data_IF_249095772218
#
_entry.id   IF_249095772218
#
_cell.length_a   1.000
_cell.length_b   1.000
_cell.length_c   1.000
_cell.angle_alpha   90.00
_cell.angle_beta   90.00
_cell.angle_gamma   90.00
#
_symmetry.space_group_name_H-M   'P 1'
#
loop_
_entity.id
_entity.type
_entity.pdbx_description
1 polymer ?
#
# COMPACT_ATOMS: atom_id res chain seq x y z
N UNK A 1 -4.68 -1.74 13.37
CA UNK A 1 -4.31 -1.93 12.19
C UNK A 1 -4.06 -1.10 11.00
N UNK A 2 -3.31 -0.59 10.00
CA UNK A 2 -3.61 1.09 9.35
C UNK A 2 -3.79 -0.13 7.71
N UNK A 3 -5.11 0.53 7.41
CA UNK A 3 -5.47 0.02 6.12
C UNK A 3 -4.62 0.65 5.16
N UNK A 4 -3.70 0.50 4.14
CA UNK A 4 -3.17 1.27 3.57
C UNK A 4 -4.13 1.82 2.45
N UNK A 5 -4.87 2.92 2.14
CA UNK A 5 -5.19 3.31 1.26
C UNK A 5 -4.59 3.86 0.09
N UNK A 6 -4.26 2.67 -0.98
CA UNK A 6 -3.33 2.86 -2.36
C UNK A 6 -4.77 3.77 -2.71
N UNK A 7 -4.66 4.99 -3.58
CA UNK A 7 -4.81 5.57 -4.54
C UNK A 7 -4.85 5.72 -6.10
N UNK A 8 -5.65 5.12 -6.38
CA UNK A 8 -5.30 5.41 -8.43
C UNK A 8 -4.94 6.43 -9.06
N UNK A 9 -3.84 6.25 -9.54
CA UNK A 9 -3.78 7.59 -10.35
C UNK A 9 -4.30 7.14 -11.75
N UNK A 10 -4.56 8.20 -12.65
CA UNK A 10 -4.69 7.78 -14.38
C UNK A 10 -2.81 7.60 -15.06
N UNK A 11 -2.51 6.90 -15.94
CA UNK A 11 -1.38 6.80 -16.61
C UNK A 11 -1.39 7.80 -18.05
N UNK A 12 0.00 8.05 -18.08
CA UNK A 12 0.32 8.78 -19.47
C UNK A 12 1.46 8.40 -20.37
N UNK A 13 1.05 8.20 -21.27
CA UNK A 13 2.38 7.90 -21.90
C UNK A 13 3.02 8.81 -22.92
N UNK A 14 4.14 9.34 -22.56
CA UNK A 14 4.87 10.66 -23.02
C UNK A 14 5.88 9.96 -24.12
N UNK A 15 5.41 10.50 -25.94
CA UNK A 15 6.99 10.40 -26.50
C UNK A 15 8.28 11.48 -26.62
N UNK A 16 9.42 11.12 -26.64
CA UNK A 16 10.42 11.16 -26.18
C UNK A 16 11.41 11.16 -27.61
N UNK A 17 12.45 11.85 -27.96
CA UNK A 17 13.25 11.81 -28.89
C UNK A 17 14.06 11.16 -27.99
N UNK A 18 15.25 10.53 -28.51
CA UNK A 18 16.68 9.33 -27.92
C UNK A 18 17.66 10.75 -28.37
N UNK A 19 17.64 11.74 -27.73
CA UNK A 19 18.97 12.75 -27.51
C UNK A 19 19.96 12.27 -27.01
N UNK A 20 21.45 12.18 -28.16
CA UNK A 20 22.24 11.99 -27.45
C UNK A 20 22.83 13.29 -26.88
N UNK A 21 22.58 13.52 -25.37
CA UNK A 21 23.27 14.44 -25.08
C UNK A 21 22.77 15.49 -23.69
N UNK A 22 23.24 15.90 -22.41
CA UNK A 22 23.11 16.61 -21.29
C UNK A 22 21.83 17.05 -21.23
N UNK A 23 20.61 16.38 -20.57
CA UNK A 23 19.33 17.59 -19.76
C UNK A 23 19.53 19.00 -19.39
N UNK A 24 19.59 20.02 -20.18
CA UNK A 24 19.24 21.35 -19.65
C UNK A 24 17.88 21.59 -19.04
N UNK A 25 17.32 21.63 -17.64
CA UNK A 25 16.64 21.84 -16.81
C UNK A 25 15.73 23.08 -17.36
N UNK A 26 14.28 22.80 -17.35
CA UNK A 26 14.08 24.24 -17.85
C UNK A 26 12.06 24.19 -16.86
N UNK A 27 12.32 24.84 -15.88
CA UNK A 27 11.18 25.51 -15.23
C UNK A 27 9.87 25.19 -15.19
N UNK A 28 9.32 24.78 -13.94
CA UNK A 28 7.88 24.27 -13.57
C UNK A 28 7.27 26.02 -13.44
N UNK A 29 6.10 26.17 -14.50
CA UNK A 29 5.29 27.60 -14.33
C UNK A 29 3.91 27.00 -13.37
N UNK A 30 4.36 27.74 -12.11
CA UNK A 30 2.91 27.38 -11.30
C UNK A 30 1.75 28.43 -11.87
N UNK A 31 0.18 28.32 -12.14
CA UNK A 31 -0.33 29.14 -11.63
C UNK A 31 -0.99 29.32 -10.35
N UNK A 32 -1.16 29.99 -9.50
CA UNK A 32 -1.43 30.30 -8.08
C UNK A 32 -3.13 30.77 -8.43
N UNK A 33 -3.92 30.14 -8.17
CA UNK A 33 -5.33 30.51 -8.14
C UNK A 33 -5.76 30.86 -6.71
N UNK A 34 -5.67 31.78 -6.00
CA UNK A 34 -6.36 32.40 -4.78
C UNK A 34 -7.78 33.16 -4.84
N UNK A 35 -8.91 32.47 -4.10
CA UNK A 35 -10.08 33.05 -3.88
C UNK A 35 -11.10 32.67 -2.46
N UNK A 36 -11.42 33.92 -1.95
CA UNK A 36 -12.07 34.36 -0.47
C UNK A 36 -12.98 34.04 0.13
N UNK A 37 -12.51 33.49 1.26
CA UNK A 37 -13.41 33.37 2.91
C UNK A 37 -14.63 34.58 2.91
N UNK A 38 -16.10 33.69 3.28
CA UNK A 38 -17.07 34.76 4.03
C UNK A 38 -17.68 33.81 4.24
N UNK A 39 -18.37 32.92 5.62
CA UNK A 39 -18.64 34.26 6.88
C UNK A 39 -20.20 34.60 6.95
N UNK A 40 -20.54 33.68 8.37
CA UNK A 40 -21.52 33.74 8.86
C UNK A 40 -23.14 33.02 8.58
N UNK A 41 -24.37 33.25 9.72
CA UNK A 41 -24.29 32.93 10.94
C UNK A 41 -25.46 32.05 10.86
N UNK A 42 -25.79 31.28 12.46
CA UNK A 42 -26.74 30.87 12.82
C UNK A 42 -27.77 30.64 12.81
N UNK A 43 -28.75 29.48 12.84
CA UNK A 43 -29.69 29.78 14.38
C UNK A 43 -29.90 28.10 14.19
N UNK A 44 -30.25 27.18 15.35
CA UNK A 44 -31.01 26.89 16.42
C UNK A 44 -32.17 25.87 15.85
N UNK A 45 -32.25 25.00 16.46
CA UNK A 45 -33.57 24.42 17.42
C UNK A 45 -32.51 22.50 17.53
N UNK A 46 -32.75 22.06 19.03
CA UNK A 46 -33.43 21.27 19.97
C UNK A 46 -33.67 20.05 19.14
N UNK A 47 -34.19 18.87 19.61
CA UNK A 47 -34.63 17.95 20.97
C UNK A 47 -34.02 16.69 20.55
N UNK A 48 -33.27 15.83 21.69
CA UNK A 48 -33.21 15.13 22.95
C UNK A 48 -33.97 13.89 22.59
N UNK A 49 -33.43 12.66 22.85
CA UNK A 49 -33.47 11.88 23.21
C UNK A 49 -32.53 10.43 23.65
N UNK A 50 -32.09 10.95 24.59
CA UNK A 50 -32.01 10.08 26.23
C UNK A 50 -32.40 8.33 25.88
N UNK A 51 -30.87 7.89 26.06
CA UNK A 51 -30.70 6.62 26.20
C UNK A 51 -30.83 6.11 27.76
N UNK A 52 -31.78 5.70 27.97
CA UNK A 52 -32.13 4.78 29.62
C UNK A 52 -31.41 3.98 29.71
N UNK A 53 -30.14 3.85 30.49
CA UNK A 53 -29.54 2.78 30.93
C UNK A 53 -29.64 2.16 32.55
N UNK A 54 -30.37 1.42 32.27
CA UNK A 54 -31.16 0.00 33.34
C UNK A 54 -29.58 -0.24 34.04
N UNK A 55 -29.78 0.28 35.31
CA UNK A 55 -28.63 -0.38 35.91
C UNK A 55 -28.60 -1.84 36.64
N UNK A 56 -27.55 -2.46 36.52
CA UNK A 56 -27.66 -3.78 36.94
C UNK A 56 -26.34 -3.95 38.12
N UNK A 57 -26.75 -4.00 38.99
CA UNK A 57 -26.05 -3.99 39.84
C UNK A 57 -24.85 -5.78 40.05
N UNK A 58 -23.78 -5.45 40.01
CA UNK A 58 -22.80 -6.68 40.30
C UNK A 58 -22.07 -6.34 41.29
N UNK A 59 -22.01 -6.96 42.17
CA UNK A 59 -20.98 -7.02 43.64
C UNK A 59 -20.64 -8.31 43.37
N UNK A 60 -19.73 -9.19 43.23
CA UNK A 60 -18.38 -8.32 44.09
C UNK A 60 -16.90 -8.99 43.63
N UNK A 61 -15.80 -8.79 43.72
CA UNK A 61 -14.60 -9.45 43.68
C UNK A 61 -13.72 -9.55 42.06
N UNK A 62 -12.64 -8.79 42.01
CA UNK A 62 -11.47 -8.55 42.77
C UNK A 62 -10.47 -7.34 42.24
N UNK A 63 -10.04 -6.20 43.70
CA UNK A 63 -9.36 -4.95 42.95
C UNK A 63 -7.66 -5.85 42.83
N UNK A 64 -7.69 -6.31 40.97
CA UNK A 64 -6.32 -6.14 40.44
C UNK A 64 -6.80 -5.39 39.29
N UNK A 65 -6.39 -3.91 39.68
CA UNK A 65 -6.41 -2.98 38.45
C UNK A 65 -5.70 -3.47 37.13
N UNK A 66 -5.94 -3.92 36.74
CA UNK A 66 -4.81 -3.92 34.98
C UNK A 66 -5.07 -3.13 34.36
N UNK A 67 -4.24 -1.57 35.02
CA UNK A 67 -4.47 -0.90 34.23
C UNK A 67 -2.99 -0.73 32.93
N UNK A 68 -3.95 -0.74 31.86
CA UNK A 68 -3.23 -1.20 30.79
C UNK A 68 -2.61 -0.12 29.89
N UNK A 69 -2.62 1.14 30.55
CA UNK A 69 -2.07 2.49 29.90
C UNK A 69 -0.64 2.62 30.53
N UNK A 70 -0.27 1.28 31.47
CA UNK A 70 1.05 1.66 31.65
C UNK A 70 2.56 1.04 30.57
N UNK A 71 3.60 2.09 30.55
CA UNK A 71 4.40 1.58 29.94
C UNK A 71 5.45 0.78 29.89
N UNK A 72 5.26 -0.51 29.51
CA UNK A 72 6.17 -1.96 30.47
C UNK A 72 7.91 -1.95 30.66
N UNK A 73 8.02 -0.42 30.55
CA UNK A 73 9.49 -0.20 31.04
C UNK A 73 9.20 0.39 32.61
N UNK A 74 8.97 -0.62 33.42
CA UNK A 74 9.42 -0.14 34.99
C UNK A 74 10.79 -0.80 34.59
N UNK A 75 12.08 -0.27 34.44
CA UNK A 75 13.00 -0.92 34.91
C UNK A 75 12.94 -1.77 36.34
N UNK A 76 13.06 -2.90 36.55
CA UNK A 76 13.51 -3.69 37.47
C UNK A 76 14.74 -3.42 37.73
N UNK A 77 14.56 -2.42 38.86
CA UNK A 77 16.38 -2.92 39.22
C UNK A 77 16.78 -4.23 39.89
N UNK A 78 17.34 -5.01 38.90
CA UNK A 78 17.72 -6.09 39.27
C UNK A 78 18.75 -6.68 40.65
N UNK A 79 18.77 -5.83 41.71
CA UNK A 79 19.30 -6.19 42.89
C UNK A 79 18.13 -6.69 43.74
N UNK A 80 16.79 -6.67 43.87
CA UNK A 80 15.70 -8.11 44.00
C UNK A 80 16.09 -9.35 43.93
N UNK A 81 16.93 -9.54 44.57
CA UNK A 81 17.20 -11.30 44.86
C UNK A 81 15.76 -11.83 45.27
N UNK A 82 14.85 -12.17 44.20
CA UNK A 82 13.56 -13.28 44.25
C UNK A 82 14.34 -13.77 45.71
N UNK A 83 13.74 -12.99 46.69
CA UNK A 83 13.88 -14.01 48.08
C UNK A 83 12.48 -15.17 47.74
N UNK A 84 12.80 -16.02 46.63
CA UNK A 84 11.79 -17.49 46.72
C UNK A 84 10.97 -17.88 48.22
N UNK A 85 10.60 -17.05 48.57
CA UNK A 85 9.25 -17.39 49.71
C UNK A 85 8.64 -18.66 49.60
N UNK A 86 9.31 -19.71 50.53
CA UNK A 86 9.03 -21.26 50.62
C UNK A 86 7.32 -21.30 50.97
N UNK A 87 6.43 -20.75 49.58
CA UNK A 87 4.76 -21.09 50.20
C UNK A 87 4.63 -21.05 48.72
N UNK A 88 4.19 -22.61 48.19
CA UNK A 88 3.45 -22.78 46.78
C UNK A 88 3.98 -21.94 45.48
N UNK A 89 4.95 -20.90 45.50
CA UNK A 89 5.36 -20.59 44.41
C UNK A 89 6.28 -21.36 43.45
N UNK A 90 7.05 -22.59 43.51
CA UNK A 90 7.51 -23.28 42.65
C UNK A 90 7.01 -24.07 41.90
N UNK A 91 5.78 -24.81 42.40
CA UNK A 91 4.45 -25.84 41.81
C UNK A 91 4.40 -25.05 40.22
N UNK A 92 4.18 -23.45 40.85
CA UNK A 92 3.52 -22.80 39.56
C UNK A 92 4.40 -22.16 38.79
N UNK A 93 5.67 -22.27 38.40
CA UNK A 93 6.66 -21.67 37.53
C UNK A 93 6.98 -23.19 36.40
N UNK A 94 7.51 -23.93 37.46
CA UNK A 94 7.45 -25.39 36.67
C UNK A 94 5.92 -25.49 35.79
N UNK A 95 5.03 -25.38 36.89
CA UNK A 95 3.99 -26.40 36.02
C UNK A 95 3.57 -25.10 34.23
N UNK A 96 3.90 -24.04 34.48
CA UNK A 96 3.77 -23.47 33.22
C UNK A 96 4.89 -23.60 32.07
N UNK A 97 6.23 -23.96 32.85
CA UNK A 97 6.79 -24.03 31.72
C UNK A 97 6.88 -25.69 31.22
N UNK A 98 5.98 -26.73 31.82
CA UNK A 98 5.61 -28.04 31.12
C UNK A 98 4.58 -27.60 30.13
N UNK A 99 3.62 -26.76 30.61
CA UNK A 99 2.34 -26.84 29.88
C UNK A 99 2.85 -26.43 28.46
N UNK A 100 4.06 -25.39 28.45
CA UNK A 100 4.77 -24.57 27.06
C UNK A 100 5.33 -25.41 26.41
N UNK A 101 5.56 -26.59 26.94
CA UNK A 101 6.72 -27.66 26.28
C UNK A 101 5.57 -28.45 25.87
N UNK A 102 4.35 -28.66 26.47
CA UNK A 102 4.02 -29.35 25.82
C UNK A 102 2.78 -28.75 24.99
N UNK A 103 2.45 -27.74 24.51
CA UNK A 103 1.94 -26.78 24.02
C UNK A 103 2.59 -26.81 22.44
N UNK A 104 3.90 -26.65 22.58
CA UNK A 104 4.98 -26.79 21.67
C UNK A 104 5.32 -28.23 20.83
N UNK A 105 5.06 -28.96 21.72
CA UNK A 105 5.26 -30.43 21.30
C UNK A 105 4.07 -30.94 20.53
N UNK A 106 2.73 -30.53 20.77
CA UNK A 106 1.42 -30.28 20.28
C UNK A 106 1.42 -29.62 18.70
N UNK A 107 2.17 -28.88 18.56
CA UNK A 107 2.58 -28.08 17.34
C UNK A 107 3.08 -29.25 16.08
N UNK A 108 2.11 -29.33 15.15
CA UNK A 108 2.76 -30.27 13.99
C UNK A 108 3.66 -29.75 13.33
N UNK A 109 3.87 -28.45 13.13
CA UNK A 109 3.93 -27.90 11.79
C UNK A 109 4.18 -26.32 11.97
N UNK A 110 5.08 -25.51 11.78
CA UNK A 110 5.39 -24.65 11.79
C UNK A 110 5.80 -23.86 10.26
N UNK A 111 4.54 -23.22 10.28
CA UNK A 111 4.47 -22.33 9.00
C UNK A 111 5.15 -21.04 9.09
N UNK A 112 6.28 -20.71 8.04
CA UNK A 112 7.19 -20.27 7.89
C UNK A 112 6.39 -18.86 6.59
N UNK A 113 5.91 -17.88 6.93
CA UNK A 113 5.24 -16.51 6.03
C UNK A 113 6.77 -16.31 5.29
N UNK A 114 6.73 -16.78 4.22
CA UNK A 114 7.78 -16.01 3.11
C UNK A 114 7.62 -14.28 2.98
N UNK A 115 8.78 -13.37 3.19
CA UNK A 115 8.17 -11.96 2.43
C UNK A 115 7.66 -12.30 1.01
N UNK A 116 7.01 -11.05 0.88
CA UNK A 116 6.96 -10.75 -0.29
C UNK A 116 7.53 -10.04 -1.17
N UNK A 117 7.95 -10.77 -2.61
CA UNK A 117 9.36 -10.51 -3.29
C UNK A 117 8.30 -9.54 -4.48
N UNK A 118 8.28 -8.27 -3.68
CA UNK A 118 8.04 -7.45 -5.00
C UNK A 118 9.07 -6.90 -5.99
N UNK A 119 10.24 -6.64 -5.36
CA UNK A 119 11.23 -6.69 -6.53
C UNK A 119 11.38 -7.79 -7.65
N UNK A 120 11.60 -9.10 -7.19
CA UNK A 120 10.72 -9.83 -8.21
C UNK A 120 9.44 -9.41 -9.15
N UNK A 121 8.64 -9.41 -8.39
CA UNK A 121 7.48 -9.38 -9.13
C UNK A 121 7.70 -7.56 -10.45
N UNK A 122 8.22 -6.92 -9.99
CA UNK A 122 8.71 -5.78 -10.72
C UNK A 122 9.38 -6.03 -11.81
N UNK A 123 10.83 -6.57 -11.75
CA UNK A 123 11.47 -7.18 -12.95
C UNK A 123 10.60 -7.91 -14.19
N UNK A 124 9.45 -8.60 -13.79
CA UNK A 124 8.92 -9.67 -14.46
C UNK A 124 7.90 -8.72 -15.19
N UNK A 125 7.05 -7.96 -14.64
CA UNK A 125 5.82 -6.78 -14.90
C UNK A 125 6.67 -5.73 -16.08
N UNK A 126 7.48 -5.39 -15.60
CA UNK A 126 9.14 -4.46 -16.59
C UNK A 126 9.42 -4.84 -17.73
N UNK A 127 9.35 -6.45 -18.03
CA UNK A 127 9.93 -7.33 -18.85
C UNK A 127 8.74 -7.89 -19.54
N UNK A 128 7.58 -7.97 -18.98
CA UNK A 128 6.22 -8.20 -19.97
C UNK A 128 6.00 -6.66 -20.81
N UNK A 129 6.05 -5.90 -19.93
CA UNK A 129 5.56 -4.31 -20.59
C UNK A 129 6.64 -4.11 -21.57
N UNK A 130 7.89 -4.73 -22.08
CA UNK A 130 9.13 -4.22 -22.64
C UNK A 130 8.46 -5.31 -23.65
N UNK A 131 8.32 -6.03 -23.39
CA UNK A 131 8.29 -7.16 -24.73
C UNK A 131 6.89 -6.83 -25.34
N UNK A 132 5.88 -5.97 -24.50
CA UNK A 132 4.43 -5.92 -25.22
C UNK A 132 5.17 -4.61 -26.24
N UNK A 133 6.26 -3.74 -25.65
CA UNK A 133 6.61 -2.51 -26.50
C UNK A 133 7.01 -2.89 -27.85
N UNK A 134 7.94 -3.94 -27.89
CA UNK A 134 9.06 -4.26 -28.93
C UNK A 134 8.31 -4.89 -29.99
N UNK A 135 7.12 -5.91 -29.46
CA UNK A 135 5.90 -6.11 -30.35
C UNK A 135 4.96 -5.67 -31.53
N UNK A 136 4.97 -4.23 -31.12
CA UNK A 136 4.05 -3.17 -31.57
C UNK A 136 5.05 -2.54 -32.39
N UNK A 137 6.14 -1.72 -31.81
CA UNK A 137 6.87 -0.86 -31.85
C UNK A 137 8.50 -1.08 -32.92
N UNK A 138 8.82 -2.35 -32.00
CA UNK A 138 10.15 -2.83 -32.54
C UNK A 138 11.59 -2.73 -31.21
N UNK A 139 12.40 -3.30 -31.54
CA UNK A 139 13.59 -3.49 -30.44
C UNK A 139 14.42 -2.03 -30.18
N UNK A 140 14.27 -1.37 -30.96
CA UNK A 140 15.08 -0.17 -31.52
C UNK A 140 14.09 0.89 -30.47
N UNK A 141 13.14 0.81 -29.71
CA UNK A 141 12.26 1.44 -28.70
C UNK A 141 12.89 1.05 -27.68
N UNK A 142 12.86 2.26 -26.48
CA UNK A 142 12.70 1.56 -25.26
C UNK A 142 11.73 2.50 -24.35
N UNK A 143 11.22 1.69 -22.98
CA UNK A 143 10.61 1.95 -22.35
C UNK A 143 10.69 2.56 -21.16
N UNK A 144 10.64 3.65 -20.57
CA UNK A 144 11.32 4.40 -19.10
C UNK A 144 9.40 4.00 -18.37
N UNK A 145 9.45 3.71 -17.15
CA UNK A 145 8.88 3.03 -16.36
C UNK A 145 8.53 4.20 -15.49
N UNK A 146 8.26 5.03 -14.83
CA UNK A 146 8.06 5.81 -13.56
C UNK A 146 7.66 5.11 -12.56
N UNK A 147 8.55 5.31 -11.15
CA UNK A 147 8.30 4.19 -10.28
C UNK A 147 6.81 4.58 -9.54
N UNK A 148 5.73 5.57 -9.46
CA UNK A 148 4.70 5.84 -9.48
C UNK A 148 3.92 4.82 -10.19
N UNK A 149 4.13 4.27 -11.53
CA UNK A 149 3.43 3.43 -11.81
C UNK A 149 3.37 2.21 -11.69
N UNK A 150 4.51 2.01 -11.49
CA UNK A 150 5.04 0.48 -11.46
C UNK A 150 4.43 0.35 -9.70
N UNK A 151 4.52 1.43 -9.01
CA UNK A 151 4.17 1.07 -7.36
C UNK A 151 2.48 0.64 -7.45
N UNK A 152 1.74 1.31 -8.49
CA UNK A 152 0.13 1.32 -8.24
C UNK A 152 0.13 -0.05 -9.22
N UNK A 153 0.54 -0.43 -9.78
CA UNK A 153 0.96 -1.60 -10.77
C UNK A 153 1.70 -2.88 -9.70
N UNK A 154 1.90 -2.81 -8.98
CA UNK A 154 2.09 -3.55 -7.78
C UNK A 154 1.13 -3.77 -6.57
N UNK A 155 0.91 -2.77 -6.51
CA UNK A 155 -0.23 -2.51 -5.45
C UNK A 155 -1.47 -3.81 -5.87
N UNK A 156 -2.16 -2.79 -7.53
CA UNK A 156 -2.64 -3.86 -7.68
C UNK A 156 -2.60 -5.51 -7.58
N UNK A 157 -1.56 -5.96 -8.32
CA UNK A 157 -0.74 -6.97 -8.00
C UNK A 157 -1.27 -7.73 -6.84
N UNK A 158 -0.74 -7.09 -5.97
CA UNK A 158 -0.58 -7.56 -4.58
C UNK A 158 -1.82 -7.81 -3.74
N UNK A 159 -2.86 -6.44 -4.15
CA UNK A 159 -4.04 -6.71 -3.15
C UNK A 159 -4.89 -7.65 -4.02
N UNK A 160 -4.69 -7.87 -5.42
CA UNK A 160 -5.60 -8.80 -6.11
C UNK A 160 -5.30 -10.65 -5.62
N UNK A 161 -4.55 -11.09 -4.87
CA UNK A 161 -4.17 -11.80 -4.99
C UNK A 161 -3.58 -12.59 -5.98
N UNK A 162 -3.18 -12.52 -7.47
CA UNK A 162 -3.87 -12.40 -8.39
C UNK A 162 -2.82 -11.70 -9.61
N UNK A 163 -1.60 -12.22 -9.74
CA UNK A 163 -0.85 -11.51 -11.01
C UNK A 163 -1.73 -11.59 -12.70
N UNK A 164 -2.45 -12.55 -12.64
CA UNK A 164 -2.91 -12.66 -14.38
C UNK A 164 -3.87 -11.46 -14.72
N UNK A 165 -4.48 -10.74 -13.51
CA UNK A 165 -5.07 -9.35 -14.15
C UNK A 165 -4.32 -8.35 -14.05
N UNK A 166 -3.01 -7.83 -13.86
CA UNK A 166 -2.38 -7.17 -14.33
C UNK A 166 -1.23 -7.22 -15.52
N UNK A 167 -1.15 -8.97 -15.70
CA UNK A 167 -0.25 -9.23 -16.52
C UNK A 167 -2.13 -9.11 -18.46
N UNK A 168 -2.74 -9.24 -17.79
CA UNK A 168 -4.22 -8.79 -18.37
C UNK A 168 -4.34 -7.67 -18.86
N UNK A 169 -4.12 -6.87 -17.75
CA UNK A 169 -4.54 -5.57 -18.03
C UNK A 169 -2.98 -4.67 -19.15
N UNK A 170 -2.06 -5.32 -18.82
CA UNK A 170 -0.81 -4.88 -19.59
C UNK A 170 -1.07 -5.19 -21.24
N UNK A 171 -1.57 -6.78 -21.25
CA UNK A 171 -1.62 -7.07 -22.87
C UNK A 171 -2.80 -6.38 -23.38
N UNK A 172 -3.69 -6.05 -22.77
CA UNK A 172 -4.85 -5.56 -23.17
C UNK A 172 -4.79 -3.96 -23.38
N UNK A 173 -4.83 -3.65 -22.42
CA UNK A 173 -4.85 -1.60 -22.23
C UNK A 173 -3.09 -1.45 -22.94
N UNK A 174 -2.34 -1.59 -22.53
CA UNK A 174 -0.66 -1.19 -22.85
C UNK A 174 -0.59 -1.42 -24.56
N UNK A 175 -0.79 -2.46 -25.00
CA UNK A 175 -0.65 -3.20 -26.70
C UNK A 175 -2.05 -1.97 -27.19
N UNK A 176 -3.43 -1.85 -26.79
CA UNK A 176 -4.01 -0.58 -27.36
C UNK A 176 -3.78 0.78 -27.83
N UNK A 177 -2.88 1.10 -26.60
CA UNK A 177 -2.32 2.63 -26.76
C UNK A 177 -1.03 2.37 -27.28
N UNK A 178 -0.69 1.25 -27.19
CA UNK A 178 0.93 1.70 -27.81
C UNK A 178 0.31 1.41 -29.61
N UNK A 179 -0.21 0.25 -29.67
CA UNK A 179 -0.82 0.30 -31.09
C UNK A 179 -1.32 2.06 -31.93
N UNK A 180 -1.86 2.28 -30.75
CA UNK A 180 -2.44 3.76 -31.40
C UNK A 180 -1.44 5.01 -31.06
N UNK A 181 -0.55 4.69 -29.81
CA UNK A 181 0.67 5.55 -30.44
C UNK A 181 1.91 5.63 -31.05
N UNK A 182 1.86 4.09 -32.07
CA UNK A 182 2.78 4.15 -33.13
C UNK A 182 1.82 4.96 -34.77
N UNK A 183 0.49 5.05 -34.66
CA UNK A 183 -0.31 5.73 -35.64
C UNK A 183 0.07 7.14 -35.72
N UNK A 184 -0.25 7.41 -34.20
CA UNK A 184 0.03 8.98 -33.70
C UNK A 184 1.23 10.27 -33.86
N UNK A 185 2.27 9.27 -33.49
CA UNK A 185 3.26 9.89 -33.49
C UNK A 185 4.49 9.47 -34.71
N UNK A 186 4.21 8.69 -35.20
CA UNK A 186 5.29 7.96 -36.41
C UNK A 186 6.69 7.81 -35.45
N UNK A 187 6.34 6.47 -34.88
CA UNK A 187 7.32 5.90 -34.28
C UNK A 187 8.18 5.13 -35.51
N UNK A 188 8.71 5.54 -35.83
CA UNK A 188 9.56 5.06 -37.96
C UNK A 188 11.16 5.54 -37.31
N UNK A 189 11.38 6.10 -36.24
CA UNK A 189 12.50 6.30 -35.96
C UNK A 189 12.60 5.72 -34.08
N UNK A 190 13.98 5.30 -33.93
CA UNK A 190 14.33 5.23 -32.60
C UNK A 190 13.96 5.98 -31.16
N UNK A 191 12.78 5.58 -30.57
CA UNK A 191 12.14 6.56 -29.53
C UNK A 191 12.26 6.33 -28.30
N UNK A 192 12.47 7.00 -27.46
CA UNK A 192 11.65 6.53 -25.65
C UNK A 192 10.43 7.27 -25.44
N UNK A 193 9.76 6.09 -24.96
CA UNK A 193 8.60 5.75 -24.48
C UNK A 193 8.40 5.81 -23.39
N UNK A 194 8.06 6.99 -22.43
CA UNK A 194 7.73 7.28 -21.16
C UNK A 194 6.43 6.91 -20.58
N UNK A 195 5.79 6.30 -19.10
CA UNK A 195 5.10 5.85 -18.93
C UNK A 195 4.99 6.61 -17.47
N UNK A 196 4.53 7.46 -17.37
CA UNK A 196 3.93 8.21 -16.02
C UNK A 196 2.72 8.40 -15.31
N UNK A 197 2.64 8.60 -14.37
CA UNK A 197 1.68 8.94 -13.29
C UNK A 197 0.85 9.96 -13.58
N UNK A 198 -0.47 10.37 -13.68
CA UNK A 198 -1.10 11.60 -14.05
C UNK A 198 -1.57 12.00 -12.66
N UNK A 199 -1.87 13.61 -11.97
CA UNK A 199 -1.74 13.80 -11.01
C UNK A 199 -3.70 13.56 -11.32
N UNK A 200 -4.17 13.46 -12.16
CA UNK A 200 -5.99 13.21 -12.16
C UNK A 200 -5.98 12.32 -11.45
N UNK A 201 -6.46 11.60 -10.37
CA UNK A 201 -7.07 10.74 -9.71
C UNK A 201 -8.22 10.50 -9.89
N UNK A 202 -8.66 8.96 -10.48
CA UNK A 202 -9.50 8.08 -10.46
C UNK A 202 -10.08 8.28 -9.19
N UNK A 203 -11.43 8.56 -9.40
CA UNK A 203 -12.02 8.77 -8.05
C UNK A 203 -13.33 7.58 -8.19
N UNK A 204 -12.81 6.52 -7.67
CA UNK A 204 -13.50 4.86 -7.80
C UNK A 204 -12.53 5.04 -6.29
N UNK A 205 -13.55 5.49 -4.78
CA UNK A 205 -13.38 4.58 -3.80
C UNK A 205 -13.22 3.23 -3.87
N UNK A 206 -12.73 2.23 -3.59
CA UNK A 206 -12.62 1.09 -3.24
C UNK A 206 -11.49 0.64 -3.87
N UNK A 207 -10.59 -0.31 -4.04
CA UNK A 207 -9.04 -0.46 -5.07
C UNK A 207 -8.47 -0.10 -5.68
N UNK A 208 -7.25 -0.18 -5.32
CA UNK A 208 -6.19 0.22 -6.74
C UNK A 208 -6.50 -0.51 -7.76
N UNK A 209 -7.52 0.49 -8.68
CA UNK A 209 -7.67 -0.32 -10.36
C UNK A 209 -6.86 0.04 -11.24
N UNK A 210 -5.89 -0.69 -11.83
CA UNK A 210 -5.22 -0.18 -13.27
C UNK A 210 -6.33 0.85 -14.26
N UNK A 211 -5.85 1.84 -14.74
CA UNK A 211 -6.75 2.32 -15.40
C UNK A 211 -7.22 2.17 -16.42
N UNK A 212 -8.42 2.23 -16.96
CA UNK A 212 -9.15 1.22 -18.10
C UNK A 212 -8.29 1.89 -19.24
N UNK A 213 -7.71 3.02 -19.14
CA UNK A 213 -7.20 3.87 -20.68
C UNK A 213 -5.59 4.63 -20.16
N UNK A 214 -5.00 4.98 -21.37
CA UNK A 214 -3.21 5.88 -21.26
C UNK A 214 -3.51 6.69 -22.11
N UNK A 215 -3.61 7.86 -21.57
CA UNK A 215 -3.46 9.59 -21.93
C UNK A 215 -2.08 9.12 -22.88
N UNK A 216 -2.29 9.52 -24.41
CA UNK A 216 -1.34 9.80 -25.05
C UNK A 216 -0.87 11.37 -25.48
N UNK A 217 0.05 11.54 -24.80
CA UNK A 217 0.71 13.41 -24.85
C UNK A 217 2.28 13.27 -25.64
#
# INVERSE_FOLDING_TARGET
MRILRVKGHAFRMIHGHISQGPKIVTEEQNPVNKRKLAGRDVTALEKHEMFEVAKRAFKQASDSQFDLNLPANVDYDMDQVIDCHESHGEIHCQSRKLWLEDFMDSINETVEFQPFDFDRLAEKLAKLMTDVLHDIVGSEHLLEIDNDVMDQILAVAYTSGNTCIVEDWIKSVLTKHLTEARSRFDLSFPSEIKLVTCNQIYAVELAPFLPPTIILS
#
